data_IF_889289701365
#
_entry.id   IF_889289701365
#
_cell.length_a   1.000
_cell.length_b   1.000
_cell.length_c   1.000
_cell.angle_alpha   90.00
_cell.angle_beta   90.00
_cell.angle_gamma   90.00
#
_symmetry.space_group_name_H-M   'P 1'
#
loop_
_entity.id
_entity.type
_entity.pdbx_description
1 polymer ?
#
# COMPACT_ATOMS: atom_id res chain seq x y z
N UNK A 1 10.59 -13.48 -8.49
CA UNK A 1 9.43 -12.95 -8.67
C UNK A 1 8.89 -11.82 -8.20
N UNK A 2 7.30 -10.79 -8.75
CA UNK A 2 7.54 -9.35 -8.03
C UNK A 2 5.86 -9.64 -7.99
N UNK A 3 5.50 -8.76 -7.04
CA UNK A 3 4.37 -8.14 -6.35
C UNK A 3 3.83 -6.95 -6.36
N UNK A 4 2.63 -6.31 -6.61
CA UNK A 4 2.40 -5.07 -6.74
C UNK A 4 1.46 -4.86 -5.60
N UNK A 5 1.38 -4.01 -4.42
CA UNK A 5 0.60 -3.36 -3.82
C UNK A 5 -0.29 -2.17 -4.50
N UNK A 6 -1.50 -2.03 -4.70
CA UNK A 6 -1.85 -0.77 -4.34
C UNK A 6 -2.68 -0.52 -3.20
N UNK A 7 -2.07 0.59 -2.86
CA UNK A 7 -2.63 0.98 -1.75
C UNK A 7 -3.36 2.48 -1.28
N UNK A 8 -4.84 2.53 -0.74
CA UNK A 8 -6.06 3.49 -1.12
C UNK A 8 -5.87 4.12 -0.25
N UNK A 9 -5.71 5.30 0.18
CA UNK A 9 -5.92 6.42 1.35
C UNK A 9 -7.22 7.53 0.79
N UNK A 10 -7.86 7.62 2.43
CA UNK A 10 -8.51 8.75 1.72
C UNK A 10 -8.34 10.00 2.09
N UNK A 11 -7.28 10.47 1.29
CA UNK A 11 -6.83 11.90 0.84
C UNK A 11 -6.42 12.06 -0.49
N UNK A 12 -6.52 13.10 -1.16
CA UNK A 12 -6.42 13.06 -2.52
C UNK A 12 -5.85 15.04 -2.50
N UNK A 13 -5.99 15.66 -1.44
CA UNK A 13 -5.87 17.22 -1.42
C UNK A 13 -5.01 17.57 -0.61
N UNK A 14 -4.54 17.43 0.49
CA UNK A 14 -3.71 17.69 1.55
C UNK A 14 -2.23 17.03 1.28
N UNK A 15 -1.58 18.34 0.57
CA UNK A 15 -0.03 17.68 0.03
C UNK A 15 1.23 17.06 0.90
N UNK A 16 0.54 17.89 2.22
CA UNK A 16 1.65 17.46 3.44
C UNK A 16 1.58 16.00 3.97
N UNK A 17 0.08 15.74 3.82
CA UNK A 17 -0.45 14.59 4.57
C UNK A 17 0.33 13.44 3.24
N UNK A 18 -0.20 13.49 1.68
CA UNK A 18 0.75 13.06 0.90
C UNK A 18 2.22 12.53 1.00
N UNK A 19 2.82 13.45 0.90
CA UNK A 19 3.96 13.23 1.16
C UNK A 19 4.79 12.76 2.28
N UNK A 20 3.55 12.78 3.61
CA UNK A 20 4.21 11.98 4.74
C UNK A 20 4.24 10.79 4.27
N UNK A 21 3.07 10.28 3.68
CA UNK A 21 2.85 8.87 3.23
C UNK A 21 3.89 8.13 2.08
N UNK A 22 3.95 9.38 1.53
CA UNK A 22 5.25 9.13 0.09
C UNK A 22 6.67 8.97 0.76
N UNK A 23 6.65 9.51 1.56
CA UNK A 23 8.24 9.62 2.51
C UNK A 23 8.56 7.83 2.86
N UNK A 24 7.36 8.02 4.04
CA UNK A 24 8.03 6.50 4.44
C UNK A 24 7.98 5.49 3.14
N UNK A 25 6.90 5.58 2.19
CA UNK A 25 7.19 4.48 1.52
C UNK A 25 8.19 4.31 0.47
N UNK A 26 9.50 5.21 0.51
CA UNK A 26 10.56 5.64 0.20
C UNK A 26 11.83 5.49 0.72
N UNK A 27 11.45 5.59 2.19
CA UNK A 27 12.43 4.86 2.91
C UNK A 27 12.83 3.31 3.06
N UNK A 28 12.22 2.89 2.04
CA UNK A 28 12.66 1.23 1.99
C UNK A 28 13.20 1.21 0.26
N UNK A 29 14.52 1.29 0.22
CA UNK A 29 14.75 1.27 -1.71
C UNK A 29 14.43 0.07 -2.06
N UNK A 30 13.62 -1.23 -1.52
CA UNK A 30 13.36 -2.36 -2.05
C UNK A 30 12.06 -2.29 -2.54
N UNK A 31 11.33 -1.60 -2.20
CA UNK A 31 9.94 -1.12 -2.78
C UNK A 31 9.98 0.68 -3.59
N UNK A 32 9.37 0.27 -4.59
CA UNK A 32 9.57 1.32 -5.55
C UNK A 32 7.96 1.99 -6.09
N UNK A 33 7.67 2.60 -5.81
CA UNK A 33 6.19 3.63 -6.52
C UNK A 33 6.50 3.27 -8.12
N UNK A 34 5.57 2.62 -8.39
CA UNK A 34 5.97 3.02 -10.10
C UNK A 34 4.41 3.78 -10.37
N UNK A 35 3.49 4.26 -9.68
CA UNK A 35 2.50 4.79 -10.26
C UNK A 35 1.69 5.97 -9.12
N UNK A 36 1.64 6.73 -8.94
CA UNK A 36 0.49 7.45 -8.29
C UNK A 36 -0.71 8.40 -8.54
N UNK A 37 -1.82 8.08 -8.19
CA UNK A 37 -3.18 8.84 -8.65
C UNK A 37 -3.54 9.81 -7.69
N UNK A 38 -3.82 10.89 -7.48
CA UNK A 38 -4.38 11.63 -6.37
C UNK A 38 -6.06 11.74 -6.88
N UNK A 39 -6.97 11.41 -6.83
CA UNK A 39 -8.27 12.63 -7.20
C UNK A 39 -8.36 13.25 -6.04
N UNK A 40 -8.78 14.85 -6.90
CA UNK A 40 -9.48 15.39 -5.57
C UNK A 40 -10.55 15.67 -5.30
N UNK A 41 -11.87 15.35 -6.67
CA UNK A 41 -13.40 15.09 -6.52
C UNK A 41 -13.39 14.10 -5.28
N UNK A 42 -12.73 13.25 -5.58
CA UNK A 42 -12.74 12.10 -4.90
C UNK A 42 -12.21 12.05 -3.43
N UNK A 43 -11.41 13.20 -3.27
CA UNK A 43 -10.46 13.06 -2.30
C UNK A 43 -9.91 11.60 -1.84
N UNK A 44 -9.20 11.02 -2.73
CA UNK A 44 -8.79 10.10 -2.48
C UNK A 44 -7.48 9.61 -3.44
N UNK A 45 -6.35 8.89 -2.85
CA UNK A 45 -4.86 8.85 -3.32
C UNK A 45 -5.18 7.35 -3.75
N UNK A 46 -4.36 6.74 -4.74
CA UNK A 46 -3.57 5.18 -4.65
C UNK A 46 -2.11 5.75 -5.05
N UNK A 47 -1.25 4.22 -4.27
CA UNK A 47 -0.28 4.18 -5.06
C UNK A 47 -0.23 2.72 -5.13
N UNK A 48 1.21 2.56 -6.27
CA UNK A 48 1.25 1.42 -6.80
C UNK A 48 2.68 1.29 -6.32
N UNK A 49 3.35 0.39 -5.68
CA UNK A 49 4.02 -0.20 -4.63
C UNK A 49 4.67 -1.56 -5.77
N UNK A 50 5.56 -1.92 -5.92
CA UNK A 50 6.46 -3.07 -6.62
C UNK A 50 7.40 -3.25 -5.54
N UNK A 51 7.25 -4.47 -5.58
CA UNK A 51 9.18 -4.92 -5.08
C UNK A 51 9.01 -6.69 -5.63
N UNK A 52 9.78 -7.05 -4.92
CA UNK A 52 9.82 -8.72 -5.40
C UNK A 52 9.55 -9.76 -3.97
N UNK A 53 8.94 -10.88 -4.15
CA UNK A 53 9.32 -11.94 -3.40
C UNK A 53 10.17 -12.97 -3.12
N UNK A 54 10.44 -13.17 -1.74
CA UNK A 54 11.57 -14.29 -1.84
C UNK A 54 10.88 -15.83 -1.37
N UNK A 55 11.10 -16.83 -1.65
CA UNK A 55 10.93 -18.06 -1.73
C UNK A 55 11.62 -19.22 -0.63
N UNK A 56 11.38 -20.01 -0.22
CA UNK A 56 12.37 -20.89 0.58
C UNK A 56 12.65 -22.22 -0.09
N UNK A 57 13.55 -22.75 -0.18
CA UNK A 57 14.15 -24.18 -1.26
C UNK A 57 12.92 -25.52 -1.15
N UNK A 58 11.34 -24.95 -0.57
CA UNK A 58 10.31 -25.66 -1.05
C UNK A 58 9.26 -25.18 -2.03
N UNK A 59 9.91 -23.73 -1.94
CA UNK A 59 8.86 -22.69 -3.01
C UNK A 59 7.85 -22.05 -2.79
N UNK A 60 7.55 -21.80 -0.97
CA UNK A 60 6.49 -21.37 -0.36
C UNK A 60 7.12 -20.15 0.11
N UNK A 61 6.35 -18.93 0.02
CA UNK A 61 7.12 -17.51 0.12
C UNK A 61 6.87 -17.13 1.36
N UNK A 62 8.11 -16.18 1.80
CA UNK A 62 8.75 -15.64 3.26
C UNK A 62 8.96 -14.66 3.26
N UNK A 63 8.92 -14.18 2.53
CA UNK A 63 9.55 -12.98 2.45
C UNK A 63 9.12 -11.52 1.39
N UNK A 64 8.64 -10.46 1.71
CA UNK A 64 8.79 -9.29 0.89
C UNK A 64 8.84 -7.77 1.61
N UNK A 65 9.87 -7.27 0.70
CA UNK A 65 9.56 -5.45 1.55
C UNK A 65 8.64 -5.03 1.21
N UNK A 66 7.64 -5.27 0.93
CA UNK A 66 6.04 -4.81 0.85
C UNK A 66 5.37 -4.86 2.36
N UNK A 67 5.90 -5.64 2.71
CA UNK A 67 5.07 -6.24 4.18
C UNK A 67 5.47 -4.49 4.88
N UNK A 68 6.56 -4.72 5.51
CA UNK A 68 6.77 -3.37 6.36
C UNK A 68 6.74 -2.36 5.69
N UNK A 69 6.72 -1.76 4.60
CA UNK A 69 6.67 -0.79 3.54
C UNK A 69 4.66 -0.58 3.62
N UNK A 70 3.87 -1.22 3.57
CA UNK A 70 2.95 -0.93 3.16
C UNK A 70 2.39 -0.80 4.75
N UNK A 71 2.67 -1.66 5.91
CA UNK A 71 2.33 -1.13 7.04
C UNK A 71 2.90 0.22 8.02
N UNK A 72 3.71 0.05 7.50
CA UNK A 72 4.85 1.68 7.59
C UNK A 72 3.71 2.24 7.13
N UNK A 73 3.28 2.93 5.56
CA UNK A 73 2.73 3.68 4.87
C UNK A 73 1.07 3.82 5.76
N UNK A 74 0.49 2.30 6.17
CA UNK A 74 -0.68 2.74 7.27
C UNK A 74 -0.58 3.15 7.87
N UNK A 75 0.37 3.34 8.99
CA UNK A 75 0.48 3.92 10.23
C UNK A 75 0.78 5.50 9.98
N UNK A 76 1.67 5.77 8.61
CA UNK A 76 1.86 7.22 8.56
C UNK A 76 0.09 7.44 8.07
N UNK A 77 -0.16 6.89 7.06
CA UNK A 77 -1.81 7.49 6.82
C UNK A 77 -2.77 7.59 8.04
N UNK A 78 -2.85 6.71 8.92
CA UNK A 78 -3.60 6.80 9.98
C UNK A 78 -3.57 7.60 11.30
N UNK A 79 -2.26 8.20 10.95
CA UNK A 79 -1.75 9.51 12.08
C UNK A 79 -1.82 10.62 11.17
N UNK A 80 -2.40 10.82 10.21
CA UNK A 80 -2.10 12.23 9.42
C UNK A 80 -3.63 12.02 9.35
N UNK A 81 -4.41 11.29 8.71
CA UNK A 81 -5.95 11.46 8.18
C UNK A 81 -6.62 11.07 9.14
N UNK A 82 -7.50 12.99 9.57
CA UNK A 82 -8.91 12.41 10.07
C UNK A 82 -10.04 12.75 9.33
N UNK A 83 -10.85 11.39 9.94
CA UNK A 83 -11.54 11.29 9.28
C UNK A 83 -12.89 11.61 9.28
N UNK A 84 -13.35 12.39 10.61
CA UNK A 84 -14.52 13.40 10.95
C UNK A 84 -13.75 14.43 10.14
N UNK A 85 -12.96 15.05 9.19
CA UNK A 85 -12.74 16.34 8.62
C UNK A 85 -12.78 15.76 7.36
N UNK A 86 -12.65 14.90 7.21
CA UNK A 86 -12.52 13.89 5.16
C UNK A 86 -14.20 14.07 4.79
N UNK A 87 -14.20 14.27 3.56
CA UNK A 87 -14.90 15.05 2.75
C UNK A 87 -14.78 14.50 1.32
N UNK A 88 -15.29 13.58 0.66
CA UNK A 88 -15.11 13.34 -0.83
C UNK A 88 -16.25 12.55 -1.64
N UNK A 89 -16.24 12.24 -2.74
CA UNK A 89 -17.52 11.93 -3.37
C UNK A 89 -17.33 10.14 -3.58
N UNK A 90 -15.75 10.01 -3.65
CA UNK A 90 -15.79 8.33 -3.12
C UNK A 90 -16.13 7.84 -2.18
N UNK A 91 -17.20 6.62 -2.12
CA UNK A 91 -17.35 6.07 -0.41
C UNK A 91 -16.52 5.62 0.12
N UNK A 92 -15.97 5.68 1.61
CA UNK A 92 -14.63 5.48 2.01
C UNK A 92 -15.37 4.72 2.94
N UNK A 93 -14.35 3.80 3.80
CA UNK A 93 -14.53 3.20 5.24
C UNK A 93 -13.33 3.81 6.43
N UNK A 94 -12.47 3.85 6.18
CA UNK A 94 -11.21 3.82 6.61
C UNK A 94 -10.36 4.85 5.78
N UNK A 95 -9.32 5.51 7.02
CA UNK A 95 -8.11 6.07 6.22
C UNK A 95 -7.30 5.49 5.45
N UNK A 96 -7.01 4.40 5.72
CA UNK A 96 -6.83 3.23 4.24
C UNK A 96 -7.59 2.50 4.31
N UNK A 97 -8.15 2.42 2.88
CA UNK A 97 -9.43 2.15 2.36
C UNK A 97 -9.32 0.47 1.78
N UNK A 98 -8.21 0.71 1.00
CA UNK A 98 -7.82 -0.52 0.50
C UNK A 98 -6.49 -0.94 0.51
N UNK A 99 -6.29 -1.70 0.97
CA UNK A 99 -4.84 -3.13 0.27
C UNK A 99 -4.53 -3.65 -0.22
N UNK A 100 -4.38 -3.79 -1.81
CA UNK A 100 -4.46 -5.09 -2.36
C UNK A 100 -3.44 -5.26 -3.23
N UNK A 101 -3.17 -6.58 -3.11
CA UNK A 101 -1.99 -7.29 -3.85
C UNK A 101 -2.02 -7.62 -5.08
N UNK A 102 -1.17 -8.03 -5.85
CA UNK A 102 -1.61 -8.42 -7.48
C UNK A 102 -0.13 -8.92 -7.39
N UNK A 103 -0.25 -10.00 -8.06
CA UNK A 103 0.88 -10.89 -8.58
C UNK A 103 1.26 -10.45 -10.19
N UNK A 104 2.60 -10.13 -9.88
CA UNK A 104 3.33 -9.63 -11.29
C UNK A 104 4.84 -10.87 -12.01
N UNK A 105 4.53 -10.48 -13.29
CA UNK A 105 5.25 -11.21 -14.28
C UNK A 105 5.03 -12.86 -13.77
N UNK A 106 5.78 -13.24 -13.23
CA UNK A 106 5.82 -14.86 -12.52
C UNK A 106 5.01 -15.12 -11.00
N UNK A 107 4.89 -14.26 -10.76
CA UNK A 107 4.82 -14.66 -9.29
C UNK A 107 3.28 -14.74 -9.24
N UNK A 108 2.41 -16.42 -8.40
CA UNK A 108 1.58 -16.94 -8.04
C UNK A 108 0.27 -15.95 -7.13
N UNK A 109 -1.33 -16.20 -7.32
CA UNK A 109 -2.29 -15.42 -6.74
C UNK A 109 -1.87 -16.02 -5.56
N UNK A 110 -1.28 -17.19 -5.05
CA UNK A 110 -0.99 -17.65 -3.36
C UNK A 110 0.08 -17.06 -2.32
N UNK A 111 0.78 -16.20 -3.67
CA UNK A 111 1.90 -15.40 -2.94
C UNK A 111 1.32 -14.10 -2.38
N UNK A 112 0.61 -13.49 -3.58
CA UNK A 112 -0.53 -12.24 -3.43
C UNK A 112 -0.98 -12.84 -1.89
N UNK A 113 -1.71 -13.03 -2.04
CA UNK A 113 -2.78 -13.67 -0.64
C UNK A 113 -1.91 -14.03 0.24
N UNK A 114 -0.53 -14.88 0.94
CA UNK A 114 -0.09 -15.01 1.39
C UNK A 114 0.46 -13.45 2.06
N UNK A 115 1.31 -12.76 1.41
CA UNK A 115 1.41 -11.06 1.43
C UNK A 115 0.61 -10.32 1.93
N UNK A 116 -1.08 -10.73 1.41
CA UNK A 116 -2.30 -9.97 2.29
C UNK A 116 -2.61 -10.52 3.60
N UNK A 117 -2.24 -11.70 4.18
CA UNK A 117 -2.38 -11.89 5.02
C UNK A 117 -1.50 -11.67 6.40
N UNK A 118 -0.30 -11.87 5.58
CA UNK A 118 1.34 -11.18 6.72
C UNK A 118 0.99 -9.98 7.43
N UNK A 119 0.70 -9.12 6.45
CA UNK A 119 0.10 -7.62 6.00
C UNK A 119 -0.72 -7.20 6.58
N UNK A 120 -2.37 -8.45 6.73
CA UNK A 120 -3.09 -7.99 7.87
C UNK A 120 -2.75 -8.33 9.03
N UNK A 121 -2.04 -9.36 9.49
CA UNK A 121 -1.34 -9.72 10.91
C UNK A 121 -0.89 -8.33 11.58
N UNK A 122 -0.25 -7.60 11.09
CA UNK A 122 1.11 -6.47 11.16
C UNK A 122 -0.38 -4.99 11.76
N UNK A 123 -1.71 -5.24 11.01
CA UNK A 123 -1.98 -3.62 11.12
C UNK A 123 -3.20 -3.78 12.17
#
# INVERSE_FOLDING_TARGET
MLLCCKFFISEGRNIATLDAVERVARSNPETVIVHKFHDRTYNRARYSLVSYVLHDCTGNAIYSPLQQTVVAMAEAAFNAINLELHDGAHPRLGAVDDIVFHPLARASLDEAAWLAKAVAEDI
#
